data_IF_393009339593
#
_entry.id   IF_393009339593
#
_cell.length_a   1.000
_cell.length_b   1.000
_cell.length_c   1.000
_cell.angle_alpha   90.00
_cell.angle_beta   90.00
_cell.angle_gamma   90.00
#
_symmetry.space_group_name_H-M   'P 1'
#
loop_
_entity.id
_entity.type
_entity.pdbx_description
1 polymer ?
#
# COMPACT_ATOMS: atom_id res chain seq x y z
N UNK A 1 -5.86 13.37 20.02
CA UNK A 1 -5.38 13.24 18.89
C UNK A 1 -4.03 12.66 18.46
N UNK A 2 -3.27 12.61 19.41
CA UNK A 2 -1.68 12.15 18.49
C UNK A 2 -1.54 10.38 18.11
N UNK A 3 -2.53 9.81 18.34
CA UNK A 3 -2.91 8.29 17.91
C UNK A 3 -2.94 8.32 16.43
N UNK A 4 -3.61 9.37 15.71
CA UNK A 4 -3.77 9.02 14.01
C UNK A 4 -2.89 9.15 13.33
N UNK A 5 -2.27 9.93 13.23
CA UNK A 5 -0.96 10.42 12.86
C UNK A 5 -0.09 9.58 13.18
N UNK A 6 0.40 8.61 14.21
CA UNK A 6 1.15 7.59 14.42
C UNK A 6 0.68 6.28 13.37
N UNK A 7 -0.90 6.51 13.44
CA UNK A 7 -1.69 5.24 12.66
C UNK A 7 -0.80 5.48 11.39
N UNK A 8 -0.81 6.25 10.31
CA UNK A 8 -0.67 7.12 8.61
C UNK A 8 0.54 6.77 9.10
N UNK A 9 1.70 7.02 9.74
CA UNK A 9 3.16 7.18 9.55
C UNK A 9 3.59 5.24 9.83
N UNK A 10 2.84 4.95 10.50
CA UNK A 10 3.33 3.57 10.59
C UNK A 10 3.08 2.64 9.66
N UNK A 11 1.76 2.94 9.05
CA UNK A 11 0.87 1.98 7.92
C UNK A 11 2.12 2.16 6.68
N UNK A 12 2.83 3.40 6.39
CA UNK A 12 3.58 4.28 5.41
C UNK A 12 4.84 3.44 5.34
N UNK A 13 5.42 3.17 6.60
CA UNK A 13 6.84 2.30 7.50
C UNK A 13 6.73 1.01 6.79
N UNK A 14 5.50 0.70 7.00
CA UNK A 14 4.97 -0.80 6.68
C UNK A 14 5.03 -1.47 5.21
N UNK A 15 4.71 -0.42 4.64
CA UNK A 15 4.58 -0.34 3.15
C UNK A 15 6.44 -0.20 2.54
N UNK A 16 7.02 0.88 3.00
CA UNK A 16 8.41 0.52 2.23
C UNK A 16 9.12 -0.50 3.05
N UNK A 17 8.93 -1.07 3.88
CA UNK A 17 9.25 -2.11 4.75
C UNK A 17 9.32 -3.55 3.74
N UNK A 18 7.71 -3.47 3.14
CA UNK A 18 7.30 -4.48 2.34
C UNK A 18 8.36 -4.20 1.02
N UNK A 19 8.54 -3.60 0.38
CA UNK A 19 8.77 -2.97 -0.99
C UNK A 19 10.63 -3.13 -1.08
N UNK A 20 10.47 -2.80 0.59
CA UNK A 20 12.29 -3.10 0.55
C UNK A 20 12.73 -4.82 0.54
N UNK A 21 11.89 -5.43 1.16
CA UNK A 21 11.97 -7.41 0.80
C UNK A 21 11.17 -7.82 -0.39
N UNK A 22 10.85 -7.44 -1.00
CA UNK A 22 10.56 -7.49 -2.53
C UNK A 22 12.00 -7.35 -3.42
N UNK A 23 12.63 -6.01 -3.25
CA UNK A 23 13.79 -5.61 -3.70
C UNK A 23 14.63 -6.24 -3.47
N UNK A 24 15.05 -6.63 -1.83
CA UNK A 24 16.01 -7.42 -1.54
C UNK A 24 16.01 -9.44 -2.09
N UNK A 25 14.99 -9.45 -2.17
CA UNK A 25 14.71 -11.08 -2.55
C UNK A 25 15.28 -11.34 -4.37
N UNK A 26 14.89 -9.88 -5.19
CA UNK A 26 15.06 -10.12 -6.36
C UNK A 26 16.43 -10.01 -6.54
N UNK A 27 17.10 -9.23 -5.88
CA UNK A 27 18.29 -9.01 -5.82
C UNK A 27 19.25 -10.56 -4.77
N UNK A 28 18.64 -11.42 -4.74
CA UNK A 28 19.17 -12.99 -3.90
C UNK A 28 19.65 -12.41 -2.82
N UNK A 29 19.08 -11.30 -1.53
CA UNK A 29 19.69 -11.15 -0.51
C UNK A 29 19.12 -11.51 0.43
N UNK A 30 17.39 -12.06 0.39
CA UNK A 30 16.94 -12.89 1.12
C UNK A 30 16.01 -13.64 0.24
N UNK A 31 15.02 -14.59 1.24
CA UNK A 31 13.35 -15.28 0.65
C UNK A 31 12.54 -14.47 1.21
N UNK A 32 11.44 -14.09 0.70
CA UNK A 32 10.40 -13.63 0.65
C UNK A 32 8.87 -13.61 -0.59
N UNK A 33 8.14 -14.25 0.08
CA UNK A 33 7.24 -15.33 -0.72
C UNK A 33 5.91 -13.91 -1.12
N UNK A 34 5.77 -12.64 -0.47
CA UNK A 34 4.71 -11.68 -0.43
C UNK A 34 4.20 -12.14 0.99
N UNK A 35 2.86 -11.36 1.00
CA UNK A 35 2.08 -11.47 1.96
C UNK A 35 0.25 -10.69 0.74
N UNK A 36 -0.79 -11.87 1.06
CA UNK A 36 -1.85 -11.23 0.18
C UNK A 36 -2.56 -9.32 1.02
N UNK A 37 -2.94 -9.07 0.20
CA UNK A 37 -3.08 -7.28 0.10
C UNK A 37 -3.92 -7.29 1.53
N UNK A 38 -4.91 -8.46 1.54
CA UNK A 38 -5.54 -8.59 2.98
C UNK A 38 -5.33 -8.83 4.41
N UNK A 39 -4.01 -9.43 4.12
CA UNK A 39 -3.34 -9.87 5.31
C UNK A 39 -2.14 -8.46 5.66
N UNK A 40 -1.84 -7.65 4.69
CA UNK A 40 -1.17 -6.86 5.35
C UNK A 40 -1.54 -5.48 5.95
N UNK A 41 -1.22 -4.84 7.34
CA UNK A 41 -1.72 -4.15 8.08
C UNK A 41 -2.37 -3.31 7.43
N UNK A 42 -2.44 -2.30 5.91
CA UNK A 42 -2.88 -1.08 5.66
C UNK A 42 -4.16 -2.16 4.69
N UNK A 43 -4.09 -3.18 4.41
CA UNK A 43 -5.24 -4.07 4.02
C UNK A 43 -6.13 -4.42 4.85
N UNK A 44 -5.35 -5.23 6.07
CA UNK A 44 -6.44 -5.10 7.62
C UNK A 44 -7.25 -3.97 7.49
N UNK A 45 -7.11 -2.81 7.64
CA UNK A 45 -7.52 -1.40 8.17
C UNK A 45 -8.52 -1.37 6.90
N UNK A 46 -8.35 -1.66 5.54
CA UNK A 46 -8.91 -0.85 4.59
C UNK A 46 -9.57 -1.85 4.48
N UNK A 47 -10.06 -3.39 4.92
CA UNK A 47 -11.30 -4.16 4.39
C UNK A 47 -11.75 -4.72 6.22
N UNK A 48 -11.62 -3.45 6.88
CA UNK A 48 -12.07 -3.47 8.05
C UNK A 48 -12.95 -2.40 8.54
N UNK A 49 -12.22 -1.47 9.15
CA UNK A 49 -12.98 -0.47 9.58
C UNK A 49 -12.83 1.19 8.65
N UNK A 50 -11.33 0.80 7.72
CA UNK A 50 -11.66 2.00 6.87
C UNK A 50 -12.31 2.72 6.54
N UNK A 51 -13.33 1.80 5.52
CA UNK A 51 -14.43 2.40 4.74
C UNK A 51 -15.56 3.38 5.72
N UNK A 52 -15.56 3.00 7.04
CA UNK A 52 -16.70 3.49 8.10
C UNK A 52 -15.47 4.54 8.23
N UNK A 53 -14.17 4.88 8.85
CA UNK A 53 -13.55 6.02 9.53
C UNK A 53 -13.51 7.11 8.31
N UNK A 54 -13.25 6.68 6.90
CA UNK A 54 -13.40 7.68 5.92
C UNK A 54 -14.79 8.36 5.69
N UNK A 55 -15.57 7.17 5.71
CA UNK A 55 -17.14 8.12 5.52
C UNK A 55 -17.47 8.54 6.88
N UNK A 56 -17.10 8.55 7.98
CA UNK A 56 -17.09 9.63 9.23
C UNK A 56 -16.39 10.70 8.94
N UNK A 57 -15.05 10.82 8.57
CA UNK A 57 -14.17 11.78 9.17
C UNK A 57 -13.56 11.92 7.66
N UNK A 58 -13.52 12.19 6.46
CA UNK A 58 -13.53 12.05 5.39
C UNK A 58 -14.30 11.78 4.05
N UNK A 59 -15.32 12.42 4.38
CA UNK A 59 -16.45 11.89 3.39
C UNK A 59 -16.52 12.14 1.77
N UNK A 60 -15.84 13.30 1.96
CA UNK A 60 -15.31 14.02 0.22
C UNK A 60 -14.15 13.02 -0.18
N UNK A 61 -13.27 12.44 0.46
CA UNK A 61 -12.43 11.79 0.25
C UNK A 61 -13.12 10.48 -0.25
N UNK A 62 -14.17 9.64 -0.07
CA UNK A 62 -14.47 8.75 -0.10
C UNK A 62 -14.06 8.06 -1.76
N UNK A 63 -14.05 9.26 -2.94
CA UNK A 63 -13.70 8.42 -4.13
C UNK A 63 -11.95 8.10 -4.37
N UNK A 64 -11.37 9.11 -3.12
CA UNK A 64 -9.93 8.18 -3.02
C UNK A 64 -9.37 6.82 -2.18
N UNK A 65 -10.77 6.68 -1.45
CA UNK A 65 -10.49 5.38 -0.68
C UNK A 65 -10.68 4.33 -1.21
N UNK A 66 -11.65 4.44 -2.59
CA UNK A 66 -11.92 3.42 -3.28
C UNK A 66 -11.30 3.29 -4.40
N UNK A 67 -9.98 4.02 -5.12
CA UNK A 67 -8.71 4.89 -5.83
C UNK A 67 -7.77 3.94 -5.04
N UNK A 68 -7.70 3.63 -3.33
CA UNK A 68 -6.79 3.31 -2.59
C UNK A 68 -7.20 1.70 -3.07
N UNK A 69 -8.33 1.16 -2.16
CA UNK A 69 -8.41 0.02 -2.69
C UNK A 69 -7.90 -0.52 -4.05
N UNK A 70 -8.28 -0.13 -4.92
CA UNK A 70 -7.44 -0.83 -5.86
C UNK A 70 -6.47 -0.57 -6.71
N UNK A 71 -5.68 0.41 -6.43
CA UNK A 71 -4.09 0.23 -6.41
C UNK A 71 -3.40 -0.40 -5.30
N UNK A 72 -4.23 -0.47 -4.12
CA UNK A 72 -3.37 -1.62 -3.02
C UNK A 72 -3.36 -3.02 -3.77
N UNK A 73 -4.39 -3.65 -3.99
CA UNK A 73 -4.62 -4.89 -4.73
C UNK A 73 -3.61 -4.91 -6.20
N UNK A 74 -3.53 -3.94 -7.04
CA UNK A 74 -2.89 -3.99 -8.07
C UNK A 74 -1.13 -4.25 -7.51
N UNK A 75 -0.92 -3.01 -6.82
CA UNK A 75 0.68 -3.26 -5.88
C UNK A 75 0.66 -4.82 -5.54
N UNK A 76 -0.35 -5.50 -4.69
CA UNK A 76 -0.04 -6.85 -4.11
C UNK A 76 0.28 -7.90 -5.16
N UNK A 77 -0.80 -7.78 -6.28
CA UNK A 77 -0.62 -8.53 -7.26
C UNK A 77 0.49 -8.55 -8.70
N UNK A 78 1.39 -7.52 -8.78
CA UNK A 78 2.49 -7.24 -9.66
C UNK A 78 3.49 -7.83 -8.19
N UNK A 79 3.63 -7.28 -7.48
CA UNK A 79 4.23 -7.62 -6.16
C UNK A 79 5.03 -9.30 -5.96
N UNK A 80 3.52 -10.12 -5.98
CA UNK A 80 3.75 -11.21 -6.22
C UNK A 80 4.31 -11.88 -7.68
N UNK A 81 3.81 -11.43 -8.71
CA UNK A 81 4.35 -11.76 -9.83
C UNK A 81 5.92 -12.00 -10.02
N UNK A 82 6.35 -10.82 -9.80
CA UNK A 82 7.75 -10.46 -9.38
C UNK A 82 8.36 -11.79 -8.66
N UNK A 83 7.86 -12.17 -7.31
CA UNK A 83 8.60 -12.97 -6.27
C UNK A 83 8.31 -14.23 -7.24
N UNK A 84 6.91 -14.86 -7.60
CA UNK A 84 6.75 -15.92 -8.56
C UNK A 84 7.98 -16.03 -9.88
N UNK A 85 8.38 -14.93 -10.49
CA UNK A 85 9.10 -15.27 -11.63
C UNK A 85 10.79 -15.16 -11.08
N UNK A 86 11.21 -14.42 -9.98
CA UNK A 86 12.42 -14.21 -9.74
C UNK A 86 12.60 -16.40 -9.10
N UNK A 87 11.77 -16.77 -8.62
CA UNK A 87 11.58 -18.19 -7.89
C UNK A 87 11.69 -18.96 -9.07
N UNK A 88 11.49 -19.17 -10.31
CA UNK A 88 11.06 -20.00 -11.21
C UNK A 88 12.18 -19.27 -12.04
N UNK A 89 13.08 -18.44 -12.07
CA UNK A 89 14.17 -17.82 -12.87
C UNK A 89 13.75 -16.97 -14.24
N UNK A 90 12.59 -16.57 -14.45
CA UNK A 90 11.89 -15.89 -15.64
C UNK A 90 12.37 -14.49 -14.97
N UNK A 91 13.25 -13.80 -15.28
CA UNK A 91 13.32 -12.52 -14.96
C UNK A 91 13.63 -11.59 -15.89
N UNK A 92 12.72 -11.69 -17.05
CA UNK A 92 12.90 -11.02 -18.65
C UNK A 92 11.92 -9.57 -18.29
N UNK A 93 10.89 -9.40 -17.16
CA UNK A 93 9.86 -8.87 -17.03
C UNK A 93 9.81 -7.70 -15.51
N UNK A 94 11.45 -8.08 -14.92
CA UNK A 94 11.01 -8.14 -13.77
C UNK A 94 11.51 -6.47 -13.55
N UNK A 95 12.16 -5.83 -13.52
CA UNK A 95 12.74 -4.64 -14.19
C UNK A 95 11.81 -3.89 -14.14
N UNK A 96 11.23 -3.77 -15.58
CA UNK A 96 9.67 -2.96 -15.93
C UNK A 96 8.61 -3.34 -14.58
N UNK A 97 8.16 -4.11 -14.04
CA UNK A 97 7.30 -4.93 -13.37
C UNK A 97 7.95 -4.05 -11.47
N UNK A 98 8.80 -3.61 -11.72
CA UNK A 98 9.16 -3.36 -10.45
C UNK A 98 9.35 -1.48 -10.61
N UNK A 99 9.02 -1.43 -11.33
CA UNK A 99 8.96 0.41 -11.98
C UNK A 99 7.74 0.65 -11.46
N UNK A 100 6.56 0.19 -11.93
CA UNK A 100 5.42 -0.42 -11.94
C UNK A 100 4.92 -0.31 -10.56
N UNK A 101 5.41 -1.23 -9.20
CA UNK A 101 5.22 -1.62 -8.36
C UNK A 101 6.09 0.02 -7.27
N UNK A 102 6.91 0.34 -7.56
CA UNK A 102 7.07 1.88 -7.33
C UNK A 102 6.32 2.78 -7.40
N UNK A 103 5.92 2.95 -8.78
CA UNK A 103 4.80 3.74 -9.13
C UNK A 103 3.36 4.12 -8.35
N UNK A 104 3.12 2.50 -8.31
CA UNK A 104 1.98 2.60 -7.78
C UNK A 104 2.43 2.57 -5.91
N UNK A 105 3.05 2.52 -5.29
CA UNK A 105 3.74 2.99 -4.08
C UNK A 105 3.63 4.04 -3.47
N UNK A 106 4.21 5.01 -4.41
CA UNK A 106 4.01 6.43 -4.44
C UNK A 106 2.44 7.14 -4.72
N UNK A 107 1.69 6.39 -5.54
CA UNK A 107 0.21 6.45 -5.84
C UNK A 107 -0.37 6.15 -4.67
N UNK A 108 -0.10 5.27 -3.69
CA UNK A 108 -1.00 5.05 -2.28
C UNK A 108 -0.76 5.36 -1.37
N UNK A 109 0.73 6.01 -1.38
CA UNK A 109 1.14 7.36 -0.72
C UNK A 109 0.65 8.48 -0.53
N UNK A 110 0.61 8.71 -1.63
CA UNK A 110 -0.39 10.57 -2.42
C UNK A 110 -1.64 10.28 -1.73
N UNK A 111 -2.41 8.91 -2.07
CA UNK A 111 -3.68 9.05 -1.77
C UNK A 111 -3.87 8.89 -0.46
N UNK A 112 -2.97 8.35 0.33
CA UNK A 112 -3.24 8.24 1.82
C UNK A 112 -3.15 9.62 2.60
N UNK A 113 -1.65 10.35 2.24
CA UNK A 113 -1.96 12.01 2.50
C UNK A 113 -2.86 12.59 1.97
N UNK A 114 -3.55 12.18 1.18
CA UNK A 114 -5.02 13.04 0.42
C UNK A 114 -6.06 13.16 1.70
N UNK A 115 -6.07 11.82 1.81
CA UNK A 115 -7.36 11.30 2.73
C UNK A 115 -7.44 11.66 3.56
N UNK A 116 -5.91 11.77 4.68
CA UNK A 116 -5.50 12.52 5.64
C UNK A 116 -5.96 14.09 6.16
N UNK A 117 -5.75 14.56 4.68
CA UNK A 117 -5.63 16.15 4.49
C UNK A 117 -6.88 16.62 4.75
N UNK A 118 -8.19 15.70 4.09
CA UNK A 118 -9.52 15.78 4.26
C UNK A 118 -10.06 15.76 5.82
N UNK A 119 -9.42 14.28 6.24
CA UNK A 119 -10.02 14.18 7.94
C UNK A 119 -9.59 15.58 8.86
N UNK A 120 -8.54 15.96 8.52
CA UNK A 120 -8.00 16.95 9.57
C UNK A 120 -9.27 18.51 8.93
N UNK A 121 -9.52 18.45 7.97
CA UNK A 121 -10.08 19.74 7.25
C UNK A 121 -11.76 19.35 7.97
N UNK A 122 -11.99 18.26 8.19
CA UNK A 122 -13.39 18.26 8.76
C UNK A 122 -13.03 18.30 10.59
N UNK A 123 -12.33 17.86 11.00
CA UNK A 123 -11.86 17.85 11.91
C UNK A 123 -11.70 19.38 12.89
N UNK A 124 -11.68 20.52 11.94
CA UNK A 124 -11.06 21.74 12.21
C UNK A 124 -12.48 22.40 11.46
N UNK A 125 -13.72 22.02 11.70
CA UNK A 125 -14.89 22.69 11.43
C UNK A 125 -15.89 22.32 12.29
#
# INVERSE_FOLDING_TARGET
>A
MSSKKAFFMQRLNDHIQYLDKVTRTIKGKMEFAGTNCRCCKLGQWIYAEGREEVSLYAPAAMPLFEQLIEKHEEFHVISGKILEQFQTGDIGQIHQEMTEVHKLSNQLVSILLEIDRYSRQVAAA
#
